data_IF_220751447517
#
_entry.id   IF_220751447517
#
_cell.length_a   1.000
_cell.length_b   1.000
_cell.length_c   1.000
_cell.angle_alpha   90.00
_cell.angle_beta   90.00
_cell.angle_gamma   90.00
#
_symmetry.space_group_name_H-M   'P 1'
#
loop_
_entity.id
_entity.type
_entity.pdbx_description
1 polymer ?
#
# COMPACT_ATOMS: atom_id res chain seq x y z
N UNK A 1 2.82 1.60 38.39
CA UNK A 1 3.70 1.13 37.48
C UNK A 1 3.89 2.11 36.67
N UNK A 2 5.27 2.36 36.72
CA UNK A 2 5.65 3.12 35.69
C UNK A 2 6.27 2.30 34.59
N UNK A 3 5.36 1.92 33.39
CA UNK A 3 5.81 0.78 32.82
C UNK A 3 7.31 1.68 31.46
N UNK A 4 8.37 0.95 31.38
CA UNK A 4 9.65 1.73 30.54
C UNK A 4 9.02 1.67 29.03
N UNK A 5 9.41 2.56 28.28
CA UNK A 5 9.36 2.20 26.30
C UNK A 5 9.60 0.76 26.15
N UNK A 6 11.00 0.10 26.77
CA UNK A 6 11.31 -1.28 26.16
C UNK A 6 10.33 -2.40 26.71
N UNK A 7 9.72 -2.53 27.66
CA UNK A 7 8.90 -3.16 28.29
C UNK A 7 7.49 -3.40 27.40
N UNK A 8 6.79 -1.79 27.20
CA UNK A 8 5.77 -1.71 25.73
C UNK A 8 6.26 -1.98 24.66
N UNK A 9 7.34 -1.93 24.57
CA UNK A 9 7.75 -2.61 23.06
C UNK A 9 8.04 -4.30 22.85
N UNK A 10 8.76 -4.69 24.32
CA UNK A 10 8.99 -6.01 24.44
C UNK A 10 6.85 -6.89 24.08
N UNK A 11 6.14 -6.32 25.05
CA UNK A 11 4.56 -6.79 25.47
C UNK A 11 4.19 -6.01 23.60
N UNK A 12 4.39 -5.36 22.92
CA UNK A 12 3.43 -5.13 21.47
C UNK A 12 4.79 -6.31 20.72
N UNK A 13 5.70 -6.55 20.84
CA UNK A 13 6.50 -7.39 20.07
C UNK A 13 5.98 -8.93 20.19
N UNK A 14 5.51 -9.36 21.24
CA UNK A 14 4.93 -10.27 21.74
C UNK A 14 3.43 -11.11 21.46
N UNK A 15 3.11 -9.65 21.33
CA UNK A 15 1.33 -9.51 20.79
C UNK A 15 1.74 -10.02 19.10
N UNK A 16 2.60 -9.31 18.68
CA UNK A 16 2.68 -9.39 16.74
C UNK A 16 2.58 -10.48 16.50
N UNK A 17 4.18 -11.47 17.43
CA UNK A 17 4.18 -12.85 16.98
C UNK A 17 3.14 -13.67 17.53
N UNK A 18 2.51 -13.25 18.22
CA UNK A 18 0.97 -13.96 18.78
C UNK A 18 -0.14 -14.03 17.75
N UNK A 19 -0.36 -12.79 17.19
CA UNK A 19 -0.97 -12.46 16.02
C UNK A 19 -0.10 -13.61 14.91
N UNK A 20 0.33 -13.13 14.77
CA UNK A 20 1.08 -13.87 13.24
C UNK A 20 1.29 -15.07 13.07
N UNK A 21 1.41 -16.10 14.68
CA UNK A 21 0.91 -17.20 14.49
C UNK A 21 -0.17 -17.55 14.15
N UNK A 22 -1.32 -16.81 14.93
CA UNK A 22 -2.60 -17.16 15.23
C UNK A 22 -2.89 -17.11 13.67
N UNK A 23 -2.70 -16.24 12.26
CA UNK A 23 -3.29 -15.83 11.68
C UNK A 23 -2.45 -17.03 10.23
N UNK A 24 -1.26 -17.49 11.25
CA UNK A 24 -0.60 -18.49 10.48
C UNK A 24 -1.47 -19.73 10.29
N UNK A 25 -2.42 -20.22 11.28
CA UNK A 25 -3.13 -21.37 12.29
C UNK A 25 -4.69 -21.02 11.14
N UNK A 26 -4.87 -19.46 11.70
CA UNK A 26 -6.24 -19.55 10.89
C UNK A 26 -6.28 -19.47 9.56
N UNK A 27 -5.10 -19.41 8.90
CA UNK A 27 -4.95 -19.63 7.11
C UNK A 27 -4.86 -21.20 6.72
N UNK A 28 -4.11 -21.35 7.76
CA UNK A 28 -4.16 -23.08 7.37
C UNK A 28 -5.56 -23.93 7.49
N UNK A 29 -6.43 -23.85 8.52
CA UNK A 29 -7.32 -24.33 8.46
C UNK A 29 -8.19 -23.92 7.86
N UNK A 30 -7.97 -22.18 7.14
CA UNK A 30 -9.18 -21.71 6.01
C UNK A 30 -9.12 -22.77 4.66
N UNK A 31 -7.24 -22.54 4.85
CA UNK A 31 -7.01 -23.39 3.36
C UNK A 31 -7.62 -24.54 2.90
N UNK A 32 -7.76 -25.69 4.43
CA UNK A 32 -7.82 -27.29 4.70
C UNK A 32 -9.22 -27.41 3.80
N UNK A 33 -10.30 -26.21 4.58
CA UNK A 33 -11.52 -26.46 4.61
C UNK A 33 -12.16 -25.73 3.32
N UNK A 34 -11.29 -24.72 2.66
CA UNK A 34 -11.88 -24.21 1.29
C UNK A 34 -11.16 -25.54 0.13
N UNK A 35 -10.40 -26.35 0.33
CA UNK A 35 -9.95 -27.39 -0.54
C UNK A 35 -10.96 -28.47 -0.46
N UNK A 36 -11.76 -29.00 0.82
CA UNK A 36 -12.39 -30.06 1.16
C UNK A 36 -13.71 -29.52 0.24
N UNK A 37 -14.06 -28.19 0.32
CA UNK A 37 -15.30 -27.62 -0.39
C UNK A 37 -15.31 -27.97 -2.04
N UNK A 38 -13.65 -27.53 -2.14
CA UNK A 38 -13.61 -27.53 -3.55
C UNK A 38 -13.41 -29.31 -4.00
N UNK A 39 -13.04 -30.22 -3.19
CA UNK A 39 -12.99 -31.15 -3.56
C UNK A 39 -14.51 -32.18 -3.43
N UNK A 40 -15.39 -31.44 -3.05
CA UNK A 40 -16.43 -31.92 -2.75
C UNK A 40 -17.74 -31.00 -4.20
N UNK A 41 -16.81 -30.27 -4.96
CA UNK A 41 -17.87 -29.96 -6.22
C UNK A 41 -18.82 -28.90 -5.70
N UNK A 42 -18.84 -28.51 -4.32
CA UNK A 42 -19.33 -27.55 -3.38
C UNK A 42 -18.95 -25.87 -4.49
N UNK A 43 -17.59 -25.82 -4.49
CA UNK A 43 -16.86 -24.48 -4.73
C UNK A 43 -16.19 -24.87 -6.15
N UNK A 44 -17.39 -24.25 -6.81
CA UNK A 44 -17.14 -23.93 -8.71
C UNK A 44 -16.53 -22.98 -8.33
N UNK A 45 -16.07 -22.52 -9.97
CA UNK A 45 -15.65 -21.30 -10.67
C UNK A 45 -16.92 -20.40 -10.97
N UNK A 46 -18.14 -20.87 -11.25
CA UNK A 46 -19.61 -20.08 -11.67
C UNK A 46 -19.48 -19.79 -9.97
N UNK A 47 -20.03 -20.31 -8.88
CA UNK A 47 -20.21 -20.00 -7.50
C UNK A 47 -19.41 -18.92 -6.86
N UNK A 48 -17.94 -19.13 -7.45
CA UNK A 48 -17.07 -17.83 -7.12
C UNK A 48 -17.13 -16.75 -7.68
N UNK A 49 -17.47 -16.77 -9.18
CA UNK A 49 -17.80 -15.63 -9.42
C UNK A 49 -18.99 -14.67 -9.09
N UNK A 50 -20.11 -15.49 -8.63
CA UNK A 50 -21.17 -15.13 -8.59
C UNK A 50 -21.00 -14.39 -7.32
N UNK A 51 -20.09 -14.85 -5.96
CA UNK A 51 -20.14 -14.46 -4.72
C UNK A 51 -19.04 -13.49 -4.67
N UNK A 52 -17.83 -13.20 -5.79
CA UNK A 52 -17.04 -11.90 -5.77
C UNK A 52 -17.82 -11.11 -6.50
N UNK A 53 -18.66 -11.01 -7.60
CA UNK A 53 -19.87 -9.95 -7.58
C UNK A 53 -20.91 -9.49 -6.92
N UNK A 54 -21.40 -10.42 -6.13
CA UNK A 54 -22.02 -10.36 -4.92
C UNK A 54 -21.31 -8.91 -3.99
N UNK A 55 -20.16 -9.82 -3.77
CA UNK A 55 -19.04 -8.54 -3.02
C UNK A 55 -18.65 -7.56 -3.35
N UNK A 56 -18.65 -7.23 -4.98
CA UNK A 56 -18.31 -5.72 -5.23
C UNK A 56 -19.77 -5.04 -5.81
N UNK A 57 -20.90 -5.76 -5.67
CA UNK A 57 -21.98 -5.01 -5.84
C UNK A 57 -22.11 -4.12 -4.36
N UNK A 58 -22.02 -5.16 -2.95
CA UNK A 58 -22.28 -4.76 -1.55
C UNK A 58 -20.93 -3.52 -1.39
N UNK A 59 -19.67 -3.83 -1.98
CA UNK A 59 -18.84 -2.95 -1.80
C UNK A 59 -18.90 -1.74 -2.30
N UNK A 60 -19.87 -1.52 -4.21
CA UNK A 60 -19.81 -0.30 -3.98
C UNK A 60 -21.03 0.32 -2.92
N UNK A 61 -22.09 -0.67 -2.74
CA UNK A 61 -23.41 -0.18 -2.00
C UNK A 61 -22.31 1.23 -0.34
N UNK A 62 -21.92 0.47 0.10
CA UNK A 62 -20.85 0.61 1.36
C UNK A 62 -20.06 1.55 1.14
N UNK A 63 -19.68 2.32 -0.52
CA UNK A 63 -18.86 3.09 -0.84
C UNK A 63 -19.19 4.65 -1.28
N UNK A 64 -19.26 5.81 -1.30
CA UNK A 64 -19.16 7.15 -1.45
C UNK A 64 -19.08 7.03 -2.94
N UNK A 65 -17.85 6.99 -3.44
CA UNK A 65 -17.49 6.69 -4.73
C UNK A 65 -17.92 5.25 -5.17
N UNK A 66 -18.80 5.43 -6.42
CA UNK A 66 -19.35 4.01 -7.31
C UNK A 66 -17.48 3.46 -7.90
N UNK A 67 -17.10 2.30 -7.59
CA UNK A 67 -15.98 1.89 -7.97
C UNK A 67 -16.54 1.11 -9.29
N UNK A 68 -16.22 1.57 -10.55
CA UNK A 68 -16.45 1.04 -11.69
C UNK A 68 -16.13 -0.76 -11.92
N UNK A 69 -16.92 -1.79 -11.35
CA UNK A 69 -17.04 -2.65 -12.04
C UNK A 69 -17.18 -3.26 -13.31
N UNK A 70 -15.67 -3.42 -13.75
CA UNK A 70 -15.26 -4.47 -14.82
C UNK A 70 -15.26 -5.47 -14.85
N UNK A 71 -16.46 -6.66 -15.72
CA UNK A 71 -15.85 -7.66 -16.36
C UNK A 71 -14.90 -8.60 -15.80
N UNK A 72 -14.06 -7.86 -16.65
CA UNK A 72 -12.83 -8.20 -16.19
C UNK A 72 -11.92 -8.57 -15.00
N UNK A 73 -12.21 -7.45 -14.44
CA UNK A 73 -11.55 -7.40 -12.79
C UNK A 73 -12.01 -8.19 -11.85
N UNK A 74 -13.97 -8.76 -12.51
CA UNK A 74 -14.34 -10.05 -11.60
C UNK A 74 -13.63 -11.29 -12.51
N UNK A 75 -13.04 -11.37 -13.56
CA UNK A 75 -12.78 -12.54 -13.83
C UNK A 75 -11.19 -12.35 -13.13
N UNK A 76 -10.38 -11.75 -13.47
CA UNK A 76 -8.88 -11.80 -12.51
C UNK A 76 -8.91 -12.05 -11.23
N UNK A 77 -9.64 -11.75 -10.22
CA UNK A 77 -10.12 -11.70 -8.73
C UNK A 77 -10.65 -13.50 -9.18
N UNK A 78 -11.70 -14.03 -9.11
CA UNK A 78 -11.98 -15.49 -9.24
C UNK A 78 -10.95 -15.99 -10.06
N UNK A 79 -10.11 -15.93 -10.86
CA UNK A 79 -9.02 -16.87 -11.49
C UNK A 79 -7.97 -17.21 -10.24
N UNK A 80 -8.21 -15.90 -9.63
CA UNK A 80 -6.82 -15.45 -8.16
C UNK A 80 -7.39 -16.64 -7.36
N UNK A 81 -8.37 -16.22 -7.07
CA UNK A 81 -9.19 -17.46 -5.91
C UNK A 81 -9.12 -19.05 -6.52
N UNK A 82 -9.55 -19.14 -7.55
CA UNK A 82 -9.47 -20.48 -7.89
C UNK A 82 -8.12 -21.10 -7.79
N UNK A 83 -6.69 -20.23 -8.91
CA UNK A 83 -5.77 -20.51 -8.43
C UNK A 83 -5.21 -21.02 -6.97
N UNK A 84 -5.56 -20.01 -5.87
CA UNK A 84 -5.30 -20.34 -4.47
C UNK A 84 -6.03 -21.49 -4.14
N UNK A 85 -7.69 -21.74 -4.04
CA UNK A 85 -7.73 -22.99 -4.17
C UNK A 85 -7.52 -24.09 -3.91
N UNK A 86 -7.25 -24.36 -5.41
CA UNK A 86 -6.48 -25.67 -6.53
C UNK A 86 -4.90 -25.42 -5.92
N UNK A 87 -4.29 -25.32 -5.20
CA UNK A 87 -3.16 -24.82 -4.93
C UNK A 87 -2.01 -25.05 -5.43
N UNK A 88 -2.21 -24.20 -7.11
CA UNK A 88 -1.30 -24.67 -8.20
C UNK A 88 0.26 -24.07 -7.25
N UNK A 89 0.75 -25.00 -7.26
CA UNK A 89 1.82 -24.16 -6.32
C UNK A 89 3.27 -23.81 -7.35
N UNK A 90 2.94 -23.79 -8.37
CA UNK A 90 3.75 -23.49 -10.06
C UNK A 90 3.20 -22.28 -10.18
N UNK A 91 2.07 -21.98 -10.46
CA UNK A 91 1.80 -20.70 -10.41
C UNK A 91 1.91 -19.51 -9.33
N UNK A 92 1.88 -20.01 -8.01
CA UNK A 92 2.45 -19.36 -6.97
C UNK A 92 3.95 -19.32 -6.80
N UNK A 93 4.36 -19.61 -7.07
CA UNK A 93 6.10 -19.64 -7.17
C UNK A 93 6.54 -19.09 -8.67
N UNK A 94 5.87 -18.89 -9.49
CA UNK A 94 5.98 -17.51 -10.52
C UNK A 94 5.47 -16.28 -10.29
N UNK A 95 3.80 -16.34 -9.45
CA UNK A 95 3.30 -15.28 -9.12
C UNK A 95 4.60 -14.62 -8.16
N UNK A 96 5.31 -15.55 -6.85
CA UNK A 96 6.43 -14.94 -5.97
C UNK A 96 7.31 -14.22 -6.48
N UNK A 97 7.80 -14.72 -7.33
CA UNK A 97 8.99 -14.73 -8.14
C UNK A 97 8.83 -12.88 -8.89
N UNK A 98 7.54 -13.04 -9.64
CA UNK A 98 7.08 -11.52 -9.99
C UNK A 98 7.38 -10.41 -9.22
N UNK A 99 6.69 -10.88 -8.33
CA UNK A 99 6.57 -10.01 -6.88
C UNK A 99 8.05 -9.54 -6.09
N UNK A 100 9.07 -10.13 -6.10
CA UNK A 100 10.00 -10.30 -5.92
C UNK A 100 10.94 -9.54 -6.76
N UNK A 101 10.66 -9.60 -8.00
CA UNK A 101 11.13 -8.88 -9.19
C UNK A 101 10.84 -7.61 -9.10
N UNK A 102 9.76 -7.36 -9.01
CA UNK A 102 8.65 -6.15 -8.40
C UNK A 102 9.29 -5.25 -7.61
N UNK A 103 9.55 -6.03 -6.37
CA UNK A 103 10.38 -5.43 -5.23
C UNK A 103 11.40 -4.79 -5.53
N UNK A 104 12.40 -5.77 -6.12
CA UNK A 104 13.44 -5.59 -6.35
C UNK A 104 13.64 -4.03 -7.49
N UNK A 105 12.72 -4.02 -8.52
CA UNK A 105 12.77 -2.79 -9.40
C UNK A 105 12.52 -1.86 -9.06
N UNK A 106 11.18 -1.71 -7.82
CA UNK A 106 10.64 -0.71 -6.72
C UNK A 106 12.43 0.05 -6.05
N UNK A 107 12.88 -1.00 -5.33
CA UNK A 107 14.36 -0.99 -4.71
C UNK A 107 14.94 -0.39 -5.34
N UNK A 108 15.00 -0.42 -6.35
CA UNK A 108 16.66 0.15 -7.67
C UNK A 108 15.88 1.21 -8.00
N UNK A 109 14.47 1.55 -8.11
CA UNK A 109 13.70 2.72 -8.31
C UNK A 109 13.93 3.92 -7.26
N UNK A 110 13.74 2.84 -6.33
CA UNK A 110 13.99 4.01 -5.21
C UNK A 110 15.72 4.56 -4.80
N UNK A 111 16.36 3.51 -5.15
CA UNK A 111 17.68 3.68 -5.04
C UNK A 111 18.45 4.74 -6.29
N UNK A 112 17.89 4.32 -7.29
CA UNK A 112 18.09 5.49 -8.55
C UNK A 112 17.41 7.19 -8.40
N UNK A 113 16.08 7.09 -7.87
CA UNK A 113 15.21 8.14 -7.41
C UNK A 113 16.21 9.04 -6.25
N UNK A 114 16.82 7.87 -5.37
CA UNK A 114 17.61 8.99 -4.30
C UNK A 114 18.65 9.73 -5.22
N UNK A 115 19.02 9.60 -5.86
CA UNK A 115 19.95 10.72 -6.74
C UNK A 115 18.71 12.13 -7.26
N UNK A 116 18.09 12.71 -6.43
CA UNK A 116 17.79 13.76 -5.94
C UNK A 116 18.94 14.69 -5.73
N UNK A 117 20.09 14.79 -6.12
CA UNK A 117 21.17 15.76 -5.78
C UNK A 117 20.61 17.38 -5.11
N UNK A 118 19.93 17.01 -3.64
CA UNK A 118 19.99 18.18 -2.65
C UNK A 118 21.39 18.60 -2.93
N UNK A 119 21.86 19.36 -3.05
CA UNK A 119 23.16 20.32 -3.24
C UNK A 119 23.13 20.58 -2.14
N UNK A 120 24.29 20.02 -0.86
CA UNK A 120 24.97 20.17 0.47
C UNK A 120 24.62 21.56 0.27
N UNK A 121 24.45 21.72 1.77
CA UNK A 121 24.17 23.50 2.92
C UNK A 121 25.52 24.02 2.06
N UNK A 122 26.17 23.33 1.94
CA UNK A 122 27.42 24.35 1.52
C UNK A 122 27.47 24.88 0.28
N UNK A 123 27.23 24.57 -0.60
CA UNK A 123 27.23 24.37 -2.11
C UNK A 123 26.21 25.58 -1.93
N UNK A 124 25.06 25.58 -1.73
CA UNK A 124 23.96 26.54 -1.58
C UNK A 124 24.60 27.66 -0.86
N UNK A 125 25.35 27.73 0.22
CA UNK A 125 25.93 29.14 0.98
C UNK A 125 26.96 29.31 -0.29
N UNK A 126 27.55 28.95 -0.98
CA UNK A 126 29.10 29.40 -1.71
C UNK A 126 28.28 29.82 -3.03
N UNK A 127 27.05 29.23 -3.72
CA UNK A 127 26.76 29.72 -4.68
C UNK A 127 25.90 31.20 -4.13
N UNK A 128 25.09 31.61 -3.12
CA UNK A 128 24.80 32.34 -2.15
C UNK A 128 25.90 33.76 -2.45
N UNK A 129 27.11 33.19 -2.10
CA UNK A 129 28.14 34.60 -1.95
C UNK A 129 28.61 35.01 -3.69
N UNK A 130 28.30 33.76 -4.46
CA UNK A 130 28.75 34.25 -5.96
C UNK A 130 27.74 34.76 -6.58
N UNK A 131 26.84 35.14 -6.23
CA UNK A 131 25.66 36.22 -6.83
C UNK A 131 25.70 37.69 -6.10
N UNK A 132 26.15 38.35 -7.61
CA UNK A 132 25.88 40.22 -7.05
C UNK A 132 24.71 40.70 -6.93
N UNK A 133 24.90 41.66 -5.50
CA UNK A 133 23.89 42.42 -5.36
C UNK A 133 22.80 42.53 -6.23
N UNK A 134 22.17 42.04 -6.20
CA UNK A 134 20.69 42.56 -7.28
C UNK A 134 19.39 43.20 -5.67
N UNK A 135 19.29 44.62 -5.82
CA UNK A 135 18.35 45.29 -5.36
C UNK A 135 17.55 45.27 -3.51
N UNK A 136 17.75 45.68 -2.83
CA UNK A 136 16.81 45.43 -1.80
C UNK A 136 15.26 46.05 -2.08
N UNK A 137 14.32 45.53 -1.14
CA UNK A 137 13.17 45.98 -1.20
C UNK A 137 13.35 47.24 0.09
N UNK A 138 12.96 48.46 -1.12
CA UNK A 138 12.78 49.70 0.11
C UNK A 138 11.43 49.90 1.07
N UNK A 139 11.78 50.09 2.14
CA UNK A 139 11.00 50.29 3.17
C UNK A 139 10.46 52.03 2.68
N UNK A 140 8.93 51.94 2.73
CA UNK A 140 8.43 52.88 2.12
C UNK A 140 7.40 53.71 3.98
N UNK A 141 7.79 54.79 4.48
CA UNK A 141 6.67 54.95 5.70
C UNK A 141 5.57 55.92 5.38
N UNK A 142 4.48 55.72 6.10
CA UNK A 142 3.49 55.98 6.41
C UNK A 142 3.16 57.51 5.67
N UNK A 143 1.90 57.39 4.93
CA UNK A 143 1.20 58.92 5.39
C UNK A 143 -0.82 58.01 4.93
N UNK A 144 -1.79 58.59 6.04
CA UNK A 144 -2.93 58.17 6.36
C UNK A 144 -3.86 58.18 5.57
N UNK A 145 -4.73 57.81 5.30
CA UNK A 145 -6.34 58.01 5.45
C UNK A 145 -6.48 58.72 3.82
N UNK A 146 -7.57 58.96 3.13
CA UNK A 146 -8.65 58.33 2.82
C UNK A 146 -9.36 58.37 1.74
N UNK A 147 -10.54 57.42 1.92
CA UNK A 147 -11.61 57.27 1.52
C UNK A 147 -12.10 56.82 -0.05
N UNK A 148 -12.86 55.66 -0.21
CA UNK A 148 -13.52 54.75 -1.43
C UNK A 148 -14.20 56.15 -2.46
N UNK A 149 -14.65 55.32 -3.62
CA UNK A 149 -14.74 53.76 -4.47
C UNK A 149 -13.85 53.12 -5.06
#
# INVERSE_FOLDING_TARGET
>A
MQISLDQLLQILMARLESLEVSMEDLKFRTNVALRLLRKNDILTEENIKEAVKEEFEALNELSEEEVEITEERIDSVTEGIVNWVDNNLDTLKKRLEDYQEKLKQLMEEEEKSNNISIASPELLKELERIQPPTAKPKNSPNRGNIIKP
#
